data_IF_579069700766
#
_entry.id   IF_579069700766
#
_cell.length_a   1.000
_cell.length_b   1.000
_cell.length_c   1.000
_cell.angle_alpha   90.00
_cell.angle_beta   90.00
_cell.angle_gamma   90.00
#
_symmetry.space_group_name_H-M   'P 1'
#
loop_
_entity.id
_entity.type
_entity.pdbx_description
1 polymer ?
#
# COMPACT_ATOMS: atom_id res chain seq x y z
N UNK A 1 25.94 19.62 4.81
CA UNK A 1 25.05 18.63 3.94
C UNK A 1 26.33 17.35 3.77
N UNK A 2 26.05 16.44 4.04
CA UNK A 2 26.53 14.73 3.99
C UNK A 2 25.51 13.84 4.91
N UNK A 3 24.18 13.99 4.48
CA UNK A 3 23.27 13.29 4.90
C UNK A 3 23.00 11.98 3.90
N UNK A 4 23.67 11.11 3.65
CA UNK A 4 23.42 10.20 2.76
C UNK A 4 23.13 8.90 4.14
N UNK A 5 21.76 9.53 4.50
CA UNK A 5 21.40 8.48 4.82
C UNK A 5 21.30 7.39 4.06
N UNK A 6 21.62 6.30 4.36
CA UNK A 6 21.87 5.15 3.61
C UNK A 6 20.76 4.49 3.63
N UNK A 7 19.76 4.71 2.43
CA UNK A 7 18.75 4.21 2.28
C UNK A 7 18.44 2.28 2.00
N UNK A 8 19.34 2.34 1.57
CA UNK A 8 19.94 0.73 1.67
C UNK A 8 19.58 0.06 3.22
N UNK A 9 20.44 0.47 4.17
CA UNK A 9 20.25 0.39 5.41
C UNK A 9 18.93 0.74 5.78
N UNK A 10 18.20 1.40 5.28
CA UNK A 10 17.31 1.61 5.88
C UNK A 10 15.83 0.71 5.06
N UNK A 11 16.10 0.43 4.41
CA UNK A 11 15.32 -0.53 3.07
C UNK A 11 16.02 -2.22 3.85
N UNK A 12 16.78 -2.00 4.41
CA UNK A 12 16.96 -3.59 4.88
C UNK A 12 16.79 -3.59 6.37
N UNK A 13 16.88 -2.31 7.09
CA UNK A 13 15.78 -2.83 8.38
C UNK A 13 14.63 -2.55 8.13
N UNK A 14 13.56 -1.81 7.50
CA UNK A 14 12.40 -2.15 7.01
C UNK A 14 11.85 -3.56 6.76
N UNK A 15 12.53 -3.73 5.45
CA UNK A 15 12.32 -5.46 5.31
C UNK A 15 12.39 -6.23 6.33
N UNK A 16 13.80 -6.42 7.07
CA UNK A 16 13.31 -7.26 8.37
C UNK A 16 12.47 -7.42 9.47
N UNK A 17 12.15 -5.89 9.92
CA UNK A 17 10.89 -5.97 11.02
C UNK A 17 9.70 -5.62 10.30
N UNK A 18 9.54 -5.02 9.26
CA UNK A 18 8.30 -4.29 8.61
C UNK A 18 6.90 -4.03 9.47
N UNK A 19 8.14 -3.26 10.37
CA UNK A 19 7.46 -2.43 11.25
C UNK A 19 6.73 -1.27 10.21
N UNK A 20 5.11 -1.48 10.30
CA UNK A 20 3.71 -0.57 9.67
C UNK A 20 3.87 0.75 10.05
N UNK A 21 4.20 0.86 11.83
CA UNK A 21 4.29 2.45 12.17
C UNK A 21 5.78 2.89 11.67
N UNK A 22 6.79 2.74 11.40
CA UNK A 22 8.21 3.10 11.21
C UNK A 22 7.49 3.26 9.40
N UNK A 23 6.91 2.37 8.75
CA UNK A 23 6.89 2.44 7.57
C UNK A 23 5.71 3.80 7.01
N UNK A 24 4.57 3.68 7.72
CA UNK A 24 3.47 5.22 7.79
C UNK A 24 4.51 6.33 8.23
N UNK A 25 5.40 6.31 9.05
CA UNK A 25 6.48 7.69 9.56
C UNK A 25 6.46 7.84 8.02
N UNK A 26 7.61 7.01 7.27
CA UNK A 26 8.25 7.39 5.90
C UNK A 26 7.61 7.77 5.66
N UNK A 27 6.38 7.01 4.92
CA UNK A 27 5.55 7.71 4.18
C UNK A 27 4.45 9.27 4.59
N UNK A 28 4.02 9.31 5.40
CA UNK A 28 3.82 10.60 5.95
C UNK A 28 5.21 12.31 5.61
N UNK A 29 6.31 11.84 6.13
CA UNK A 29 7.78 12.16 5.75
C UNK A 29 7.65 12.70 4.41
N UNK A 30 7.38 11.62 3.27
CA UNK A 30 7.76 11.87 2.09
C UNK A 30 6.79 13.05 1.60
N UNK A 31 5.30 12.95 1.96
CA UNK A 31 3.94 13.41 1.64
C UNK A 31 4.37 15.07 2.35
N UNK A 32 4.64 14.88 2.99
CA UNK A 32 4.89 16.02 3.68
C UNK A 32 6.09 17.16 3.06
N UNK A 33 7.29 16.64 2.97
CA UNK A 33 8.57 17.27 1.98
C UNK A 33 8.34 17.70 0.81
N UNK A 34 7.34 16.82 -0.03
CA UNK A 34 7.03 17.24 -1.53
C UNK A 34 5.85 18.21 -1.38
N UNK A 35 4.85 18.24 -0.39
CA UNK A 35 4.15 19.15 0.11
C UNK A 35 2.74 19.25 -0.40
N UNK A 36 2.84 17.35 -1.07
CA UNK A 36 1.37 16.55 -1.24
C UNK A 36 0.30 17.39 -0.44
N UNK A 37 -1.08 17.34 -1.64
CA UNK A 37 -2.42 17.79 -1.06
C UNK A 37 -3.18 16.80 -0.92
N UNK A 38 -4.63 17.08 -0.30
CA UNK A 38 -5.70 15.82 0.15
C UNK A 38 -6.14 14.71 -1.20
N UNK A 39 -6.28 15.97 -2.23
CA UNK A 39 -6.71 15.01 -3.08
C UNK A 39 -5.41 13.97 -4.21
N UNK A 40 -4.08 14.61 -3.99
CA UNK A 40 -3.17 14.03 -4.48
C UNK A 40 -2.67 12.67 -3.80
N UNK A 41 -2.94 12.64 -2.14
CA UNK A 41 -2.46 11.56 -1.65
C UNK A 41 -3.61 10.86 -1.47
N UNK A 42 -5.39 11.24 -1.91
CA UNK A 42 -5.63 10.17 -2.05
C UNK A 42 -5.93 9.55 -3.35
N UNK A 43 -5.33 9.99 -4.52
CA UNK A 43 -5.08 9.41 -5.48
C UNK A 43 -3.77 8.34 -5.68
N UNK A 44 -2.85 8.82 -5.15
CA UNK A 44 -1.46 7.63 -4.26
C UNK A 44 -1.70 6.55 -3.89
N UNK A 45 -2.91 6.73 -2.63
CA UNK A 45 -3.34 5.82 -1.92
C UNK A 45 -3.88 4.80 -2.78
N UNK A 46 -4.69 5.19 -3.55
CA UNK A 46 -6.08 4.68 -4.96
C UNK A 46 -4.65 3.43 -5.82
N UNK A 47 -3.93 4.40 -6.49
CA UNK A 47 -2.98 3.94 -7.03
C UNK A 47 -1.98 2.56 -6.33
N UNK A 48 -1.60 3.06 -5.25
CA UNK A 48 -0.71 1.78 -4.76
C UNK A 48 -1.63 0.83 -4.29
N UNK A 49 -2.82 0.69 -4.07
CA UNK A 49 -3.99 -0.45 -3.90
C UNK A 49 -4.16 -1.01 -5.09
N UNK A 50 -4.63 -0.56 -6.54
CA UNK A 50 -5.20 -0.78 -7.45
C UNK A 50 -3.50 -1.36 -7.83
N UNK A 51 -2.36 -0.96 -8.16
CA UNK A 51 -1.02 -1.84 -8.73
C UNK A 51 -1.00 -2.58 -7.86
N UNK A 52 -1.44 -3.54 -6.10
CA UNK A 52 -0.96 -4.52 -5.95
C UNK A 52 -1.89 -5.44 -5.90
N UNK A 53 -3.45 -5.12 -5.91
CA UNK A 53 -4.27 -5.68 -6.04
C UNK A 53 -4.07 -6.31 -7.98
N UNK A 54 -3.65 -5.54 -8.28
CA UNK A 54 -4.01 -5.86 -9.58
C UNK A 54 -2.48 -6.86 -10.21
N UNK A 55 -1.78 -7.03 -9.67
CA UNK A 55 -0.46 -7.39 -9.52
C UNK A 55 -0.78 -8.72 -9.93
N UNK A 56 -0.57 -9.39 -11.08
CA UNK A 56 -0.83 -10.88 -12.07
C UNK A 56 -0.81 -11.85 -10.55
N UNK A 57 0.03 -12.12 -9.67
CA UNK A 57 -0.24 -13.02 -8.76
C UNK A 57 -1.12 -12.85 -7.90
N UNK A 58 -1.63 -11.62 -7.35
CA UNK A 58 -2.54 -11.18 -6.68
C UNK A 58 -3.84 -11.27 -7.09
N UNK A 59 -3.96 -10.98 -8.59
CA UNK A 59 -5.00 -10.81 -9.41
C UNK A 59 -5.87 -12.34 -9.68
N UNK A 60 -4.37 -13.35 -10.09
CA UNK A 60 -4.63 -14.43 -10.37
C UNK A 60 -5.30 -15.13 -8.91
N UNK A 61 -4.56 -15.39 -7.95
CA UNK A 61 -4.92 -15.99 -6.47
C UNK A 61 -5.91 -15.31 -6.05
N UNK A 62 -7.10 -14.39 -6.07
CA UNK A 62 -8.14 -13.52 -6.20
C UNK A 62 -9.60 -14.40 -6.76
N UNK A 63 -8.98 -14.45 -8.60
CA UNK A 63 -10.03 -15.27 -9.14
C UNK A 63 -9.65 -15.97 -8.75
N UNK A 64 -8.80 -17.17 -8.55
CA UNK A 64 -8.99 -18.80 -8.15
C UNK A 64 -9.68 -19.21 -6.80
N UNK A 65 -9.30 -18.59 -6.12
CA UNK A 65 -9.57 -18.84 -4.12
C UNK A 65 -10.97 -18.15 -4.36
N UNK A 66 -11.71 -16.98 -4.90
CA UNK A 66 -12.87 -16.34 -4.54
C UNK A 66 -13.63 -16.17 -5.99
N UNK A 67 -13.09 -16.24 -7.07
CA UNK A 67 -13.78 -16.06 -8.71
C UNK A 67 -13.62 -14.57 -8.82
N UNK A 68 -13.12 -14.02 -7.99
CA UNK A 68 -13.54 -12.51 -7.98
C UNK A 68 -12.10 -12.31 -9.20
N UNK A 69 -12.51 -11.56 -10.22
CA UNK A 69 -11.62 -11.05 -11.69
C UNK A 69 -11.74 -9.35 -11.16
N UNK A 70 -10.62 -9.37 -10.12
CA UNK A 70 -9.83 -7.77 -10.26
C UNK A 70 -9.51 -7.06 -11.12
N UNK A 71 -9.51 -7.44 -12.38
CA UNK A 71 -8.35 -7.20 -13.97
C UNK A 71 -9.87 -5.82 -14.41
N UNK A 72 -11.14 -6.24 -14.67
CA UNK A 72 -12.51 -5.91 -14.42
C UNK A 72 -12.75 -4.67 -14.03
N UNK A 73 -12.29 -4.76 -12.38
CA UNK A 73 -12.68 -3.74 -11.91
C UNK A 73 -12.79 -2.28 -12.16
N UNK A 74 -13.99 -1.15 -12.11
CA UNK A 74 -13.46 -0.01 -11.96
C UNK A 74 -13.10 0.84 -10.19
N UNK A 75 -12.93 2.37 -10.29
CA UNK A 75 -12.10 2.40 -8.97
C UNK A 75 -13.04 2.38 -7.78
N UNK A 76 -14.09 2.10 -7.90
CA UNK A 76 -15.13 1.69 -7.01
C UNK A 76 -14.76 0.12 -6.32
N UNK A 77 -14.52 -0.83 -7.12
CA UNK A 77 -14.43 -2.24 -6.95
C UNK A 77 -13.35 -2.19 -6.27
N UNK A 78 -11.87 -1.40 -6.84
CA UNK A 78 -10.81 -1.53 -6.13
C UNK A 78 -10.78 -0.61 -4.86
N UNK A 79 -11.89 0.22 -4.08
CA UNK A 79 -11.52 0.60 -2.54
C UNK A 79 -12.51 -0.25 -1.93
N UNK A 80 -13.66 -1.25 -2.54
CA UNK A 80 -14.02 -2.38 -1.49
C UNK A 80 -13.29 -3.51 -1.93
N UNK A 81 -12.27 -4.13 -2.41
CA UNK A 81 -11.47 -4.88 -2.29
C UNK A 81 -10.63 -4.21 -0.74
N UNK A 82 -10.12 -3.34 -0.95
CA UNK A 82 -8.78 -2.50 -0.34
C UNK A 82 -9.55 -2.29 1.24
N UNK A 83 -10.78 -2.04 1.11
CA UNK A 83 -11.83 -1.93 2.09
C UNK A 83 -11.90 -3.31 3.39
N UNK A 84 -12.30 -4.51 2.48
CA UNK A 84 -11.89 -5.50 2.70
C UNK A 84 -10.35 -6.12 3.61
N UNK A 85 -9.95 -5.74 2.78
CA UNK A 85 -8.14 -6.64 3.06
C UNK A 85 -7.99 -5.34 4.23
N UNK A 86 -8.09 -3.98 4.53
CA UNK A 86 -7.81 -3.85 5.80
C UNK A 86 -8.68 -4.15 6.72
N UNK A 87 -9.57 -4.47 6.91
CA UNK A 87 -10.56 -5.22 7.54
C UNK A 87 -10.18 -5.90 8.39
N UNK A 88 -9.66 -7.13 7.13
CA UNK A 88 -8.82 -8.80 7.72
C UNK A 88 -7.52 -7.88 8.27
N UNK A 89 -6.69 -7.17 8.19
CA UNK A 89 -5.83 -6.83 8.96
C UNK A 89 -5.84 -6.06 10.45
N UNK A 90 -6.79 -5.49 10.71
CA UNK A 90 -7.10 -4.41 11.80
C UNK A 90 -7.82 -5.54 12.40
N UNK A 91 -8.83 -7.24 12.30
CA UNK A 91 -8.73 -7.81 13.04
C UNK A 91 -7.77 -8.94 13.44
N UNK A 92 -6.67 -9.12 13.08
CA UNK A 92 -5.39 -9.27 13.22
C UNK A 92 -4.77 -9.04 14.46
N UNK A 93 -4.88 -7.96 14.55
CA UNK A 93 -4.33 -6.66 15.31
C UNK A 93 -4.83 -6.58 17.20
N UNK A 94 -6.05 -7.26 16.81
CA UNK A 94 -6.93 -7.03 18.02
C UNK A 94 -6.68 -8.52 18.96
#
# INVERSE_FOLDING_TARGET
MNDNYDYIKLIEKIRAEKDMDELGTLFMNIISLVGLKMDEVAALNYFIAEQTIRAEHNAKFLKDRLDLDVKGLGVEGIFKVQEALVNVYVEKMQ
#
